data_IF_736679092692
#
_entry.id   IF_736679092692
#
_cell.length_a   1.000
_cell.length_b   1.000
_cell.length_c   1.000
_cell.angle_alpha   90.00
_cell.angle_beta   90.00
_cell.angle_gamma   90.00
#
_symmetry.space_group_name_H-M   'P 1'
#
loop_
_entity.id
_entity.type
_entity.pdbx_description
1 polymer ?
#
# COMPACT_ATOMS: atom_id res chain seq x y z
N UNK A 1 -6.75 -19.17 -15.66
CA UNK A 1 -7.82 -19.01 -14.68
C UNK A 1 -8.48 -17.94 -14.48
N UNK A 2 -9.32 -17.37 -14.65
CA UNK A 2 -9.72 -15.92 -14.33
C UNK A 2 -10.11 -15.92 -12.48
N UNK A 3 -8.77 -15.11 -11.46
CA UNK A 3 -9.25 -15.29 -10.25
C UNK A 3 -10.19 -13.39 -10.27
N UNK A 4 -11.20 -14.72 -8.97
CA UNK A 4 -12.87 -13.46 -8.51
C UNK A 4 -12.15 -13.01 -7.12
N UNK A 5 -11.27 -12.32 -6.70
CA UNK A 5 -10.81 -11.99 -5.07
C UNK A 5 -12.38 -11.76 -4.48
N UNK A 6 -12.19 -11.79 -2.94
CA UNK A 6 -13.06 -10.74 -2.37
C UNK A 6 -11.84 -10.07 -1.17
N UNK A 7 -12.02 -8.83 -1.50
CA UNK A 7 -11.15 -8.04 -0.67
C UNK A 7 -12.16 -7.74 0.74
N UNK A 8 -11.54 -7.87 1.57
CA UNK A 8 -11.75 -7.01 2.72
C UNK A 8 -10.81 -6.48 3.82
N UNK A 9 -11.38 -4.87 3.62
CA UNK A 9 -10.21 -3.72 4.35
C UNK A 9 -10.79 -3.81 5.26
N UNK A 10 -9.38 -3.21 5.97
CA UNK A 10 -9.21 -2.92 7.70
C UNK A 10 -8.29 -1.60 7.72
N UNK A 11 -8.59 -0.76 7.98
CA UNK A 11 -7.89 0.35 8.30
C UNK A 11 -7.39 0.22 9.67
N UNK A 12 -6.07 0.68 10.18
CA UNK A 12 -5.98 0.66 11.71
C UNK A 12 -6.52 1.90 11.96
N UNK A 13 -6.73 2.59 13.08
CA UNK A 13 -7.34 3.82 13.61
C UNK A 13 -6.20 4.00 14.82
N UNK A 14 -5.63 5.17 14.24
CA UNK A 14 -4.81 5.74 15.77
C UNK A 14 -5.28 6.55 16.37
N UNK A 15 -4.95 5.94 17.34
CA UNK A 15 -5.62 6.96 18.89
C UNK A 15 -4.62 5.98 20.22
N UNK A 16 -4.99 5.95 21.44
CA UNK A 16 -4.53 5.64 22.60
C UNK A 16 -4.72 4.19 22.70
N UNK A 17 -5.83 3.82 22.39
CA UNK A 17 -5.88 2.52 22.47
C UNK A 17 -5.67 1.30 21.54
N UNK A 18 -5.49 0.16 21.62
CA UNK A 18 -4.83 -0.77 21.05
C UNK A 18 -6.22 -0.84 19.30
N UNK A 19 -5.77 -0.46 18.48
CA UNK A 19 -6.98 -1.11 17.30
C UNK A 19 -6.68 -2.63 16.91
N UNK A 20 -7.19 -3.40 17.28
CA UNK A 20 -7.48 -5.01 17.05
C UNK A 20 -8.27 -5.57 16.02
N UNK A 21 -8.88 -4.52 15.30
CA UNK A 21 -9.15 -4.94 13.67
C UNK A 21 -8.96 -5.23 13.06
N UNK A 22 -7.47 -5.18 12.85
CA UNK A 22 -6.86 -5.85 11.76
C UNK A 22 -6.09 -7.27 12.22
N UNK A 23 -5.91 -7.20 13.60
CA UNK A 23 -5.39 -9.00 14.00
C UNK A 23 -6.88 -9.43 13.86
N UNK A 24 -8.12 -8.85 14.31
CA UNK A 24 -8.83 -9.97 14.25
C UNK A 24 -9.44 -10.24 13.00
N UNK A 25 -9.62 -9.25 12.09
CA UNK A 25 -9.92 -10.11 10.68
C UNK A 25 -9.12 -11.03 10.55
N UNK A 26 -7.82 -11.40 10.85
CA UNK A 26 -6.75 -12.16 10.38
C UNK A 26 -7.83 -13.37 11.01
N UNK A 27 -7.78 -13.67 12.09
CA UNK A 27 -8.61 -15.23 12.71
C UNK A 27 -10.05 -15.15 11.89
N UNK A 28 -10.94 -13.87 11.94
CA UNK A 28 -12.62 -14.23 11.51
C UNK A 28 -12.48 -14.50 10.36
N UNK A 29 -12.10 -14.26 9.29
CA UNK A 29 -11.90 -14.34 8.08
C UNK A 29 -11.04 -15.68 7.15
N UNK A 30 -9.91 -15.77 7.91
CA UNK A 30 -8.80 -16.73 7.56
C UNK A 30 -8.20 -16.52 6.65
N UNK A 31 -7.94 -15.45 5.83
CA UNK A 31 -7.44 -15.02 4.43
C UNK A 31 -6.19 -15.52 3.67
N UNK A 32 -6.76 -15.55 2.13
CA UNK A 32 -5.23 -16.48 1.56
C UNK A 32 -4.16 -15.41 1.60
N UNK A 33 -4.40 -14.42 1.21
CA UNK A 33 -3.67 -13.32 0.92
C UNK A 33 -3.65 -11.96 2.23
N UNK A 34 -2.84 -11.78 2.51
CA UNK A 34 -2.57 -10.33 3.32
C UNK A 34 -1.77 -9.12 2.71
N UNK A 35 -2.22 -8.22 2.57
CA UNK A 35 -1.67 -6.97 1.76
C UNK A 35 -1.47 -6.01 2.92
N UNK A 36 -0.13 -5.74 2.84
CA UNK A 36 0.47 -4.71 4.44
C UNK A 36 0.91 -3.70 3.29
N UNK A 37 0.45 -2.17 4.16
CA UNK A 37 0.72 -1.11 3.79
C UNK A 37 2.55 -1.07 4.35
N UNK A 38 3.46 -1.59 3.82
CA UNK A 38 4.67 -1.65 4.47
C UNK A 38 5.64 -1.45 2.96
N UNK A 39 7.06 -0.74 3.22
CA UNK A 39 7.34 -0.38 1.78
C UNK A 39 8.11 -1.32 1.07
N UNK A 40 8.14 -1.57 -0.16
CA UNK A 40 8.76 -3.07 -1.09
C UNK A 40 10.37 -3.25 -0.59
N UNK A 41 10.20 -4.38 -0.39
CA UNK A 41 11.58 -4.76 -0.63
C UNK A 41 12.51 -5.17 -1.61
N UNK A 42 13.49 -5.82 -1.58
CA UNK A 42 14.37 -5.96 -3.19
C UNK A 42 13.90 -6.35 -4.19
N UNK A 43 13.19 -7.62 -3.38
CA UNK A 43 11.84 -8.52 -4.25
C UNK A 43 10.66 -8.14 -4.80
N UNK A 44 10.72 -6.85 -4.76
CA UNK A 44 9.32 -6.49 -5.42
C UNK A 44 7.97 -6.78 -3.98
N UNK A 45 6.82 -7.03 -4.32
CA UNK A 45 5.81 -7.00 -3.30
C UNK A 45 5.72 -8.17 -2.75
N UNK A 46 6.94 -9.27 -3.06
CA UNK A 46 6.64 -10.54 -2.40
C UNK A 46 7.55 -10.43 -0.81
N UNK A 47 7.15 -11.56 0.14
CA UNK A 47 7.53 -11.30 0.95
C UNK A 47 8.27 -12.70 1.17
N UNK A 48 9.38 -12.64 2.36
CA UNK A 48 9.92 -14.35 2.44
C UNK A 48 9.47 -15.64 2.88
N UNK A 49 7.98 -15.11 3.38
CA UNK A 49 7.23 -15.97 3.72
C UNK A 49 6.20 -16.84 2.36
N UNK A 50 6.12 -16.35 1.47
CA UNK A 50 5.56 -17.02 0.26
C UNK A 50 6.34 -18.19 -0.56
N UNK A 51 7.62 -17.95 0.13
CA UNK A 51 8.22 -19.10 -0.79
C UNK A 51 9.05 -20.71 -0.26
N UNK A 52 7.89 -20.35 1.21
CA UNK A 52 8.14 -21.54 1.96
C UNK A 52 6.55 -22.02 2.03
N UNK A 53 6.61 -23.61 1.99
CA UNK A 53 4.68 -24.26 2.05
C UNK A 53 4.39 -24.12 3.87
N UNK A 54 3.39 -24.26 4.24
CA UNK A 54 2.89 -23.49 5.20
C UNK A 54 3.38 -24.29 6.87
N UNK A 55 4.11 -25.92 6.67
CA UNK A 55 4.43 -26.48 7.22
C UNK A 55 6.10 -26.27 7.51
N UNK A 56 6.88 -24.99 6.87
CA UNK A 56 8.19 -25.01 6.87
C UNK A 56 8.38 -23.45 7.01
N UNK A 57 6.82 -22.90 7.31
CA UNK A 57 7.86 -20.90 7.54
C UNK A 57 8.63 -20.83 8.20
N UNK A 58 9.30 -19.41 7.95
CA UNK A 58 10.34 -19.29 8.51
C UNK A 58 10.06 -18.47 10.17
N UNK A 59 9.94 -19.36 10.94
CA UNK A 59 9.13 -18.87 12.05
C UNK A 59 10.32 -17.81 12.96
N UNK A 60 11.63 -17.98 12.76
CA UNK A 60 12.25 -17.24 13.62
C UNK A 60 12.52 -16.16 13.39
N UNK A 61 12.10 -15.62 11.72
CA UNK A 61 11.80 -14.59 11.32
C UNK A 61 10.20 -13.58 11.29
N UNK A 62 9.23 -14.74 12.18
CA UNK A 62 8.28 -13.93 13.16
C UNK A 62 8.61 -13.30 14.17
N UNK A 63 9.36 -14.41 14.86
CA UNK A 63 9.77 -13.83 15.94
C UNK A 63 10.67 -12.74 16.17
N UNK A 64 11.75 -12.64 15.47
CA UNK A 64 12.39 -11.30 14.60
C UNK A 64 11.39 -9.72 14.46
N UNK A 65 10.77 -9.92 13.63
CA UNK A 65 9.71 -9.03 13.53
C UNK A 65 9.03 -8.82 15.25
N UNK A 66 8.25 -9.39 15.71
CA UNK A 66 7.93 -9.75 17.01
C UNK A 66 8.87 -8.19 18.11
N UNK A 67 9.61 -9.11 18.12
CA UNK A 67 11.02 -8.48 18.88
C UNK A 67 11.13 -7.14 18.56
N UNK A 68 11.24 -6.74 17.45
CA UNK A 68 11.06 -5.06 16.33
C UNK A 68 10.15 -4.80 17.00
N UNK A 69 8.74 -4.88 16.77
CA UNK A 69 7.81 -4.54 16.87
C UNK A 69 7.11 -4.01 18.33
N UNK A 70 8.02 -4.95 18.93
CA UNK A 70 8.38 -4.59 20.98
C UNK A 70 8.93 -3.47 21.34
N UNK A 71 9.79 -3.24 20.63
CA UNK A 71 10.82 -2.21 20.78
C UNK A 71 10.23 -0.96 20.58
N UNK A 72 9.25 -0.89 19.10
CA UNK A 72 8.94 0.15 18.56
C UNK A 72 7.67 0.38 19.27
N UNK A 73 7.44 -0.46 19.82
CA UNK A 73 5.67 -0.28 20.11
C UNK A 73 5.31 0.47 21.77
N UNK A 74 7.13 0.86 22.25
CA UNK A 74 7.05 2.13 23.43
C UNK A 74 7.28 3.57 22.56
N UNK A 75 7.39 3.95 21.50
CA UNK A 75 6.63 5.10 20.83
C UNK A 75 5.46 4.81 19.85
N UNK A 76 5.27 3.49 19.47
CA UNK A 76 4.22 3.82 18.12
C UNK A 76 3.27 2.71 18.97
N UNK A 77 2.34 2.96 19.30
CA UNK A 77 0.84 2.10 19.81
C UNK A 77 0.53 0.94 19.21
N UNK A 78 0.28 1.42 17.99
CA UNK A 78 -0.29 0.86 16.95
C UNK A 78 1.00 -0.72 16.27
N UNK A 79 1.93 -0.62 17.19
CA UNK A 79 3.32 -1.75 16.86
C UNK A 79 2.50 -2.75 17.63
N UNK A 80 1.32 -2.53 19.10
CA UNK A 80 0.84 -3.80 19.47
C UNK A 80 -0.10 -4.12 18.87
N UNK A 81 -1.12 -3.78 18.12
CA UNK A 81 -1.66 -4.54 16.51
C UNK A 81 -0.70 -5.24 16.06
N UNK A 82 0.03 -4.79 15.08
CA UNK A 82 1.03 -6.03 14.47
C UNK A 82 1.57 -7.30 14.99
N UNK A 83 1.56 -6.84 16.43
CA UNK A 83 2.24 -8.30 17.08
C UNK A 83 1.08 -9.24 17.07
N UNK A 84 0.17 -8.15 17.13
CA UNK A 84 -1.49 -9.36 17.46
C UNK A 84 -1.72 -9.85 16.14
N UNK A 85 -1.48 -9.12 14.92
CA UNK A 85 -1.57 -9.47 13.16
C UNK A 85 -0.61 -11.00 13.15
N UNK A 86 0.81 -10.64 13.63
CA UNK A 86 1.32 -11.46 13.15
C UNK A 86 1.03 -12.68 14.42
N UNK A 87 0.92 -12.82 15.71
CA UNK A 87 0.76 -14.16 16.34
C UNK A 87 -0.42 -14.76 15.90
N UNK A 88 -1.70 -14.17 15.22
CA UNK A 88 -2.63 -14.56 14.65
C UNK A 88 -2.53 -15.54 13.15
N UNK A 89 -1.40 -14.52 12.26
CA UNK A 89 -0.70 -15.30 11.24
C UNK A 89 -0.26 -16.64 11.31
N UNK A 90 0.56 -16.60 12.46
CA UNK A 90 1.18 -17.64 12.68
C UNK A 90 0.36 -18.80 13.52
N UNK A 91 -0.57 -18.39 13.95
CA UNK A 91 -1.58 -19.19 14.61
C UNK A 91 -2.41 -20.06 13.54
N UNK A 92 -3.13 -19.34 12.51
CA UNK A 92 -3.38 -20.22 10.62
C UNK A 92 -2.70 -20.69 10.36
N UNK A 93 -0.84 -20.18 10.65
CA UNK A 93 0.24 -21.50 9.81
C UNK A 93 -0.05 -22.59 10.58
N UNK A 94 0.22 -22.76 12.01
CA UNK A 94 0.30 -23.77 12.95
C UNK A 94 -1.54 -24.61 12.21
N UNK A 95 -2.49 -24.25 12.39
CA UNK A 95 -3.54 -24.92 11.72
C UNK A 95 -3.62 -25.58 10.64
N UNK A 96 -2.29 -25.31 9.71
CA UNK A 96 -2.38 -25.79 8.40
C UNK A 96 -3.09 -25.04 7.01
N UNK A 97 -3.26 -23.67 7.46
CA UNK A 97 -4.03 -22.43 6.63
C UNK A 97 -2.78 -21.65 6.35
N UNK A 98 -2.31 -21.96 5.13
CA UNK A 98 -1.63 -20.71 4.40
C UNK A 98 -1.95 -19.51 3.99
N UNK A 99 -1.33 -18.62 4.79
CA UNK A 99 -1.58 -17.35 4.25
C UNK A 99 0.07 -16.50 3.85
N UNK A 100 -0.59 -15.99 2.35
CA UNK A 100 0.68 -15.66 1.63
C UNK A 100 0.51 -13.76 2.08
N UNK A 101 1.93 -13.16 2.43
CA UNK A 101 2.27 -12.00 2.87
C UNK A 101 2.94 -11.37 1.95
N UNK A 102 2.11 -10.33 1.44
CA UNK A 102 2.82 -8.97 0.35
C UNK A 102 2.58 -7.67 1.11
N UNK A 103 4.07 -6.79 0.40
CA UNK A 103 3.68 -5.78 1.42
C UNK A 103 3.89 -4.94 -0.41
N UNK A 104 2.91 -3.70 -0.26
CA UNK A 104 2.36 -3.28 -1.70
C UNK A 104 2.66 -1.89 -1.78
N UNK A 105 2.77 -1.39 -0.83
CA UNK A 105 3.55 0.13 -0.97
C UNK A 105 4.81 0.69 -1.88
N UNK A 106 5.29 1.83 -2.01
CA UNK A 106 6.01 2.36 -2.45
C UNK A 106 7.35 2.09 -2.21
N UNK A 107 9.05 1.52 -2.87
CA UNK A 107 9.73 2.09 -2.31
C UNK A 107 10.35 2.87 -1.22
N UNK A 108 11.06 2.46 -0.02
CA UNK A 108 11.28 3.31 1.10
C UNK A 108 11.83 4.45 0.62
N UNK A 109 12.40 4.74 -0.48
CA UNK A 109 13.49 6.16 -0.66
C UNK A 109 12.02 7.06 -1.28
N UNK A 110 11.26 6.70 -1.97
CA UNK A 110 9.88 7.73 -2.24
C UNK A 110 9.04 8.09 -0.93
N UNK A 111 9.18 6.97 -0.01
CA UNK A 111 8.52 6.93 1.00
C UNK A 111 9.23 8.23 2.16
N UNK A 112 10.67 8.07 2.41
CA UNK A 112 11.56 8.65 3.47
C UNK A 112 11.66 9.95 3.11
N UNK A 113 11.98 10.58 1.52
CA UNK A 113 12.39 11.93 0.71
C UNK A 113 11.01 12.53 0.90
N UNK A 114 9.78 12.06 0.72
CA UNK A 114 8.45 13.07 0.98
C UNK A 114 8.05 13.19 2.49
N UNK A 115 7.62 12.03 2.95
CA UNK A 115 7.17 12.06 4.30
C UNK A 115 8.00 13.00 5.46
N UNK A 116 8.96 13.85 5.02
CA UNK A 116 10.15 14.37 5.98
C UNK A 116 9.10 15.72 6.09
N UNK A 117 8.97 16.27 5.18
CA UNK A 117 8.20 17.70 4.59
C UNK A 117 6.61 17.69 5.15
N UNK A 118 6.03 16.84 5.11
CA UNK A 118 4.47 16.53 5.61
C UNK A 118 3.96 15.93 7.28
N UNK A 119 4.85 15.58 7.71
CA UNK A 119 4.87 14.80 8.72
C UNK A 119 4.03 15.98 10.12
N UNK A 120 4.51 17.01 10.12
CA UNK A 120 3.90 17.89 11.39
C UNK A 120 2.21 18.69 10.96
N UNK A 121 1.83 18.46 9.26
CA UNK A 121 0.54 19.25 8.94
C UNK A 121 0.39 18.57 7.93
N UNK A 122 -0.83 17.25 7.92
CA UNK A 122 -1.12 16.04 6.80
C UNK A 122 -2.28 16.98 6.88
N UNK A 123 -3.10 17.96 7.54
CA UNK A 123 -4.18 18.34 6.86
C UNK A 123 -3.73 19.85 5.60
N UNK A 124 -3.15 19.97 5.73
CA UNK A 124 -2.29 21.17 5.07
C UNK A 124 -1.89 20.47 4.02
N UNK A 125 -0.79 19.49 4.09
CA UNK A 125 -0.78 18.59 3.12
C UNK A 125 -1.70 18.19 2.33
N UNK A 126 -2.96 17.75 2.20
CA UNK A 126 -4.24 18.23 1.26
C UNK A 126 -4.51 18.98 0.82
N UNK A 127 -4.26 20.47 1.03
CA UNK A 127 -4.12 21.83 0.39
C UNK A 127 -3.23 21.89 -0.43
N UNK A 128 -1.95 21.27 -0.78
CA UNK A 128 -1.19 21.34 -1.81
C UNK A 128 -1.59 19.86 -2.84
N UNK A 129 -1.34 20.54 -4.22
CA UNK A 129 -0.99 19.44 -5.66
C UNK A 129 -0.15 18.87 -5.36
N UNK A 130 0.71 18.98 -4.98
CA UNK A 130 2.34 18.25 -4.92
C UNK A 130 2.36 16.82 -3.95
N UNK A 131 0.94 16.75 -3.03
CA UNK A 131 0.70 15.98 -1.98
C UNK A 131 -0.11 15.13 -3.05
N UNK A 132 -0.84 15.38 -3.73
CA UNK A 132 -1.58 14.47 -4.48
C UNK A 132 -1.11 13.70 -5.58
N UNK A 133 -0.02 14.86 -6.34
CA UNK A 133 1.32 13.91 -7.30
C UNK A 133 1.71 12.69 -6.42
N UNK A 134 2.01 13.15 -5.55
CA UNK A 134 3.13 11.75 -4.31
C UNK A 134 2.05 10.85 -3.90
N UNK A 135 0.75 11.10 -3.88
CA UNK A 135 -0.31 10.07 -3.42
C UNK A 135 -0.42 9.21 -4.49
N UNK A 136 -0.94 10.07 -5.89
CA UNK A 136 -0.66 9.09 -6.74
C UNK A 136 0.21 8.55 -7.34
N UNK A 137 1.42 8.64 -7.69
CA UNK A 137 2.56 7.79 -7.70
C UNK A 137 2.31 6.99 -6.32
N UNK A 138 2.50 7.29 -5.21
CA UNK A 138 2.28 5.95 -4.43
C UNK A 138 1.03 5.43 -4.83
N UNK A 139 0.00 5.61 -5.10
CA UNK A 139 -0.77 4.62 -5.11
C UNK A 139 -0.97 3.43 -6.68
N UNK A 140 -0.49 4.22 -7.77
CA UNK A 140 0.10 3.11 -8.59
C UNK A 140 0.98 2.51 -8.50
N UNK A 141 1.54 2.79 -7.55
CA UNK A 141 2.82 1.04 -7.31
C UNK A 141 2.16 0.66 -6.36
N UNK A 142 1.21 0.75 -5.90
CA UNK A 142 0.25 -0.40 -4.72
C UNK A 142 -0.56 -0.96 -5.84
N UNK A 143 -1.53 -0.22 -7.02
CA UNK A 143 -2.09 -0.92 -8.09
C UNK A 143 -1.05 -1.76 -8.80
N UNK A 144 -0.11 -1.53 -8.89
CA UNK A 144 0.66 -2.11 -10.22
C UNK A 144 1.09 -3.69 -9.20
N UNK A 145 1.65 -3.16 -7.91
CA UNK A 145 1.67 -4.67 -7.14
C UNK A 145 0.71 -5.47 -6.61
N UNK A 146 -0.81 -5.12 -6.46
CA UNK A 146 -1.67 -5.83 -5.98
C UNK A 146 -2.11 -6.92 -7.68
N UNK A 147 -1.81 -6.03 -8.65
CA UNK A 147 -1.88 -6.58 -10.55
C UNK A 147 -1.24 -7.47 -10.70
N UNK A 148 0.25 -7.80 -10.21
CA UNK A 148 1.03 -8.05 -10.34
C UNK A 148 0.82 -9.56 -9.40
N UNK A 149 0.61 -9.40 -7.80
CA UNK A 149 0.04 -10.60 -7.18
C UNK A 149 -1.36 -11.38 -7.67
N UNK A 150 -1.93 -10.90 -8.26
CA UNK A 150 -3.39 -11.21 -8.93
C UNK A 150 -3.18 -12.21 -9.78
N UNK A 151 -2.27 -11.81 -10.86
CA UNK A 151 -1.59 -11.82 -12.08
C UNK A 151 -0.52 -13.50 -11.54
N UNK A 152 0.04 -13.74 -10.53
CA UNK A 152 0.69 -14.90 -10.31
C UNK A 152 0.36 -15.49 -8.88
N UNK A 153 -0.39 -15.47 -8.49
CA UNK A 153 -1.39 -15.99 -7.68
C UNK A 153 -2.38 -17.35 -8.33
N UNK A 154 -1.96 -18.67 -7.79
CA UNK A 154 -2.28 -19.54 -8.82
C UNK A 154 -3.39 -20.90 -7.73
N UNK A 155 -2.94 -20.67 -6.33
CA UNK A 155 -3.41 -21.40 -5.37
C UNK A 155 -5.03 -21.44 -5.35
N UNK A 156 -5.52 -20.55 -5.63
CA UNK A 156 -7.19 -20.57 -5.76
C UNK A 156 -7.92 -19.52 -6.34
N UNK A 157 -8.99 -19.97 -7.19
CA UNK A 157 -9.82 -18.79 -7.97
C UNK A 157 -10.54 -18.09 -7.24
N UNK A 158 -11.19 -17.39 -6.03
CA UNK A 158 -11.29 -16.89 -5.45
C UNK A 158 -10.98 -16.68 -3.92
N UNK A 159 -9.86 -16.31 -4.01
CA UNK A 159 -8.91 -15.93 -2.19
C UNK A 159 -9.41 -14.88 -1.67
N UNK A 160 -9.71 -15.18 -0.53
CA UNK A 160 -10.33 -14.26 0.55
C UNK A 160 -8.53 -13.22 0.99
N UNK A 161 -8.96 -11.83 0.36
CA UNK A 161 -7.51 -10.81 0.58
C UNK A 161 -7.92 -10.05 1.90
N UNK A 162 -7.37 -10.03 2.82
CA UNK A 162 -7.07 -8.74 3.90
C UNK A 162 -6.30 -7.89 3.19
N UNK A 163 -7.12 -6.25 3.41
CA UNK A 163 -6.37 -5.38 2.83
C UNK A 163 -5.87 -4.42 4.39
N UNK A 164 -4.97 -4.37 4.63
CA UNK A 164 -4.09 -3.65 5.49
C UNK A 164 -3.69 -2.67 5.35
N UNK A 165 -4.82 -1.70 4.42
CA UNK A 165 -4.08 -0.43 4.03
C UNK A 165 -5.05 0.61 4.45
N UNK A 166 -4.54 1.94 4.80
CA UNK A 166 -5.30 2.89 5.29
C UNK A 166 -6.61 3.26 4.53
N UNK A 167 -7.88 3.84 5.12
CA UNK A 167 -8.86 3.79 3.89
C UNK A 167 -8.90 4.91 3.03
N UNK A 168 -7.93 6.20 3.05
CA UNK A 168 -7.92 6.52 1.92
C UNK A 168 -6.90 6.26 0.39
N UNK A 169 -5.92 5.52 0.72
CA UNK A 169 -5.07 4.65 -0.46
C UNK A 169 -6.12 3.35 -0.46
N UNK A 170 -6.74 2.64 0.09
CA UNK A 170 -7.71 1.92 -0.52
C UNK A 170 -8.60 2.19 -1.22
N UNK A 171 -9.26 3.51 -1.11
CA UNK A 171 -10.07 3.96 -2.23
C UNK A 171 -9.52 4.48 -3.39
N UNK A 172 -8.77 4.92 -3.38
CA UNK A 172 -7.61 5.52 -4.54
C UNK A 172 -7.23 4.40 -5.37
N UNK A 173 -6.88 3.05 -4.64
CA UNK A 173 -6.70 2.01 -5.36
C UNK A 173 -7.38 1.44 -5.52
N UNK A 174 -8.59 1.05 -5.24
CA UNK A 174 -9.99 0.88 -6.09
C UNK A 174 -10.12 1.38 -7.19
N UNK A 175 -10.57 2.97 -7.44
CA UNK A 175 -9.96 3.87 -7.87
C UNK A 175 -9.83 3.28 -9.59
N UNK A 176 -8.41 2.94 -9.49
CA UNK A 176 -7.36 2.82 -9.84
C UNK A 176 -7.12 1.50 -10.79
N UNK A 177 -7.71 0.66 -10.06
CA UNK A 177 -8.08 -1.11 -10.37
C UNK A 177 -9.16 -1.03 -11.40
N UNK A 178 -9.88 -0.29 -11.39
CA UNK A 178 -10.61 0.00 -12.32
C UNK A 178 -10.37 0.41 -13.45
N UNK A 179 -9.28 0.29 -13.62
CA UNK A 179 -8.68 1.09 -15.16
C UNK A 179 -9.15 2.66 -15.83
N UNK A 180 -9.26 3.35 -15.19
CA UNK A 180 -9.85 5.14 -15.64
C UNK A 180 -9.03 5.37 -16.85
N UNK A 181 -9.51 6.02 -17.34
CA UNK A 181 -8.78 6.89 -18.41
C UNK A 181 -8.81 7.98 -18.10
N UNK A 182 -7.26 8.90 -18.52
CA UNK A 182 -6.99 9.86 -18.03
C UNK A 182 -7.20 11.03 -18.13
N UNK A 183 -8.24 11.35 -18.60
CA UNK A 183 -9.69 12.70 -17.88
C UNK A 183 -9.50 12.24 -16.41
N UNK A 184 -10.50 11.04 -16.23
CA UNK A 184 -11.03 10.64 -15.05
C UNK A 184 -9.83 10.70 -13.97
N UNK A 185 -8.54 10.03 -14.61
CA UNK A 185 -7.65 10.09 -13.30
C UNK A 185 -7.12 11.62 -12.99
N UNK A 186 -7.24 12.74 -13.87
CA UNK A 186 -6.99 14.03 -13.58
C UNK A 186 -7.79 14.53 -13.04
N UNK A 187 -9.35 14.27 -13.28
CA UNK A 187 -10.35 14.79 -12.42
C UNK A 187 -10.24 14.48 -11.17
N UNK A 188 -10.03 12.83 -10.67
CA UNK A 188 -10.22 12.74 -9.56
C UNK A 188 -9.00 12.62 -8.40
N UNK A 189 -7.78 13.34 -8.98
CA UNK A 189 -6.65 13.59 -8.43
C UNK A 189 -6.17 14.95 -7.92
N UNK A 190 -6.34 15.55 -9.14
CA UNK A 190 -6.10 17.01 -9.62
C UNK A 190 -7.13 18.44 -10.12
N UNK A 191 -8.25 17.58 -10.15
CA UNK A 191 -9.39 18.75 -10.51
C UNK A 191 -10.02 19.89 -10.02
N UNK A 192 -9.40 19.51 -8.07
CA UNK A 192 -9.76 20.02 -7.50
C UNK A 192 -8.66 21.30 -7.11
N UNK A 193 -7.22 21.21 -8.25
CA UNK A 193 -6.71 22.29 -7.99
C UNK A 193 -7.05 23.10 -9.58
N UNK A 194 -7.73 24.57 -9.12
CA UNK A 194 -7.95 25.60 -10.67
C UNK A 194 -6.75 25.69 -10.69
N UNK A 195 -5.12 26.08 -10.21
CA UNK A 195 -4.27 26.65 -10.41
C UNK A 195 -3.23 25.80 -11.05
N UNK A 196 -3.76 24.46 -11.21
CA UNK A 196 -2.56 23.15 -11.73
C UNK A 196 -3.22 23.03 -13.09
N UNK A 197 -1.95 22.97 -13.96
CA UNK A 197 -2.53 23.07 -15.69
C UNK A 197 -1.73 21.46 -15.81
N UNK A 198 -2.32 20.51 -16.85
CA UNK A 198 -1.70 19.47 -16.85
C UNK A 198 -0.29 19.90 -17.98
N UNK A 199 -0.31 21.00 -18.83
CA UNK A 199 0.57 21.66 -19.74
C UNK A 199 1.77 22.06 -18.68
N UNK A 200 1.49 22.53 -17.48
CA UNK A 200 2.69 23.03 -16.89
C UNK A 200 3.46 21.86 -15.73
N UNK A 201 2.32 20.97 -15.59
CA UNK A 201 2.83 20.32 -14.18
C UNK A 201 4.08 20.05 -14.07
N UNK A 202 4.55 19.00 -15.18
CA UNK A 202 5.58 18.58 -15.24
C UNK A 202 7.38 19.52 -14.66
N UNK A 203 6.99 20.70 -15.56
CA UNK A 203 7.73 21.95 -14.40
C UNK A 203 8.02 22.17 -13.56
N UNK A 204 6.45 22.43 -13.42
CA UNK A 204 6.31 22.66 -11.65
C UNK A 204 6.48 21.57 -10.92
N UNK A 205 6.62 20.42 -11.08
CA UNK A 205 7.33 19.24 -9.93
C UNK A 205 8.64 19.21 -10.30
N UNK A 206 9.59 19.09 -11.22
CA UNK A 206 10.56 19.63 -11.22
C UNK A 206 11.39 20.53 -10.32
N UNK A 207 10.53 21.56 -10.41
CA UNK A 207 11.03 23.06 -10.12
C UNK A 207 10.53 22.70 -8.75
N UNK A 208 10.10 21.97 -8.13
CA UNK A 208 9.11 22.30 -6.36
C UNK A 208 9.78 20.87 -5.81
N UNK A 209 10.31 19.27 -6.63
CA UNK A 209 11.07 18.06 -6.01
C UNK A 209 11.13 17.48 -7.19
N UNK A 210 12.19 17.66 -7.17
CA UNK A 210 13.52 16.78 -8.16
C UNK A 210 13.19 15.05 -7.55
N UNK A 211 13.24 15.14 -6.78
CA UNK A 211 12.50 13.47 -5.87
C UNK A 211 11.32 13.37 -6.82
N UNK A 212 10.21 13.97 -6.83
CA UNK A 212 9.01 13.47 -7.04
C UNK A 212 9.16 13.65 -9.11
N UNK A 213 9.93 14.80 -9.32
CA UNK A 213 9.86 14.99 -11.08
C UNK A 213 10.39 13.14 -11.20
N UNK A 214 11.59 12.55 -10.79
CA UNK A 214 12.25 11.01 -10.82
C UNK A 214 10.67 10.00 -10.81
N UNK A 215 10.40 10.15 -10.08
CA UNK A 215 9.31 9.16 -9.83
C UNK A 215 7.96 9.36 -10.75
N UNK A 216 7.45 10.78 -10.85
CA UNK A 216 6.85 11.24 -11.39
C UNK A 216 6.94 10.26 -13.19
N UNK A 217 7.60 11.01 -13.86
CA UNK A 217 8.07 10.26 -15.15
C UNK A 217 7.82 8.84 -15.69
N UNK A 218 8.33 7.83 -14.57
CA UNK A 218 8.05 6.52 -14.89
C UNK A 218 6.65 6.15 -14.82
N UNK A 219 5.52 7.18 -14.43
CA UNK A 219 3.92 6.95 -14.12
C UNK A 219 3.54 7.69 -14.31
N UNK A 220 3.56 8.85 -15.06
CA UNK A 220 2.23 10.01 -15.35
C UNK A 220 1.88 9.37 -16.51
N UNK A 221 0.34 9.52 -16.73
CA UNK A 221 -0.52 8.74 -17.29
C UNK A 221 -0.63 9.92 -18.50
N UNK A 222 -0.42 10.83 -18.64
CA UNK A 222 -0.37 11.29 -20.27
C UNK A 222 0.83 11.81 -20.97
N UNK A 223 0.87 11.70 -22.17
CA UNK A 223 1.86 12.27 -22.61
C UNK A 223 1.74 13.68 -23.26
N UNK A 224 2.76 14.61 -22.88
CA UNK A 224 3.02 16.20 -23.29
C UNK A 224 2.86 16.59 -24.73
N UNK A 225 2.88 15.53 -25.24
CA UNK A 225 3.54 15.64 -26.64
C UNK A 225 2.25 15.26 -27.68
N UNK A 226 0.91 14.73 -26.92
CA UNK A 226 -0.27 14.34 -27.50
C UNK A 226 -1.33 15.34 -27.23
N UNK A 227 -1.51 16.61 -26.28
CA UNK A 227 -2.23 17.42 -25.83
C UNK A 227 -2.13 18.52 -26.61
N UNK A 228 -3.40 18.60 -27.46
CA UNK A 228 -3.89 19.46 -28.80
C UNK A 228 -4.28 20.61 -28.10
N UNK A 229 -3.88 21.73 -28.69
CA UNK A 229 -4.34 23.27 -28.11
C UNK A 229 -5.35 23.84 -27.77
#
# INVERSE_FOLDING_TARGET
MKITPRFIQRSCIEGDKIDLRQANAVLKYKPDIILFELPLGRLGPNTIFNNYPVNKKPLKKVTEIIKNLRIMSKKYPYAKSDITVWKNIKKLWAQGHNVYIYNIDTPSELRKKYFKNFKSKYSEAHKDWLFWIYLYIREMYMKKNIQYILKNYKEKRNPTIAVFVQLIHWKHIQFLLKNPDKPKIWKYYFGKFSNLKIKTIDYEIKNRSLSLDHWWKKIKFYDPSKIKY
#
